data_IF_817407730978
#
_entry.id   IF_817407730978
#
_cell.length_a   1.000
_cell.length_b   1.000
_cell.length_c   1.000
_cell.angle_alpha   90.00
_cell.angle_beta   90.00
_cell.angle_gamma   90.00
#
_symmetry.space_group_name_H-M   'P 1'
#
loop_
_entity.id
_entity.type
_entity.pdbx_description
1 polymer ?
#
# COMPACT_ATOMS: atom_id res chain seq x y z
N UNK A 1 -13.93 -32.55 10.92
CA UNK A 1 -13.38 -34.45 10.79
C UNK A 1 -14.30 -35.43 12.09
N UNK A 2 -15.38 -35.15 11.99
CA UNK A 2 -15.89 -36.03 12.98
C UNK A 2 -14.83 -37.56 13.17
N UNK A 3 -15.08 -37.87 14.26
CA UNK A 3 -14.95 -39.86 14.39
C UNK A 3 -16.23 -40.85 14.02
N UNK A 4 -16.18 -41.40 12.85
CA UNK A 4 -17.48 -42.02 12.82
C UNK A 4 -17.78 -43.40 14.15
N UNK A 5 -19.25 -42.65 14.96
CA UNK A 5 -19.42 -43.83 15.47
C UNK A 5 -20.41 -45.29 14.47
N UNK A 6 -19.89 -46.36 14.43
CA UNK A 6 -20.83 -47.50 13.58
C UNK A 6 -21.53 -48.20 15.12
N UNK A 7 -22.47 -47.90 14.77
CA UNK A 7 -23.67 -48.12 15.50
C UNK A 7 -23.96 -49.83 14.54
N UNK A 8 -23.79 -50.85 15.01
CA UNK A 8 -25.18 -51.91 14.90
C UNK A 8 -26.10 -51.98 16.26
N UNK A 9 -27.33 -52.08 15.55
CA UNK A 9 -28.54 -51.89 16.38
C UNK A 9 -29.31 -53.60 15.96
N UNK A 10 -30.07 -54.42 16.67
CA UNK A 10 -30.76 -54.92 16.07
C UNK A 10 -30.82 -56.12 15.53
N UNK A 11 -31.20 -57.64 16.45
CA UNK A 11 -31.58 -58.49 15.92
C UNK A 11 -32.76 -58.80 17.19
N UNK A 12 -33.76 -58.47 17.49
CA UNK A 12 -34.91 -59.39 18.08
C UNK A 12 -35.59 -60.05 17.11
N UNK A 13 -36.41 -61.24 18.05
CA UNK A 13 -37.11 -62.72 17.24
C UNK A 13 -36.04 -63.84 16.71
N UNK A 14 -36.16 -64.94 17.74
CA UNK A 14 -36.60 -66.08 17.14
C UNK A 14 -37.46 -66.61 18.71
N UNK A 15 -38.61 -66.52 18.96
CA UNK A 15 -39.65 -67.37 19.83
C UNK A 15 -40.34 -68.22 19.09
N UNK A 16 -40.04 -69.65 18.66
CA UNK A 16 -41.15 -70.34 18.70
C UNK A 16 -40.39 -71.84 19.55
N UNK A 17 -41.68 -72.39 19.78
CA UNK A 17 -41.42 -73.99 20.24
C UNK A 17 -40.85 -74.64 21.35
N UNK A 18 -41.41 -74.32 22.69
CA UNK A 18 -41.68 -75.54 23.38
C UNK A 18 -43.53 -75.35 24.25
N UNK A 19 -44.68 -75.56 23.14
CA UNK A 19 -45.51 -75.73 23.53
C UNK A 19 -46.03 -77.02 24.61
N UNK A 20 -46.32 -76.97 26.11
CA UNK A 20 -46.72 -78.02 26.79
C UNK A 20 -46.08 -78.50 27.75
N UNK A 21 -46.32 -78.27 29.13
CA UNK A 21 -46.96 -78.69 30.04
C UNK A 21 -47.38 -77.71 31.48
N UNK A 22 -48.84 -77.63 31.33
CA UNK A 22 -49.61 -77.48 32.57
C UNK A 22 -49.10 -78.32 32.96
N UNK A 23 -48.31 -78.36 34.26
CA UNK A 23 -48.02 -79.53 35.37
C UNK A 23 -48.27 -78.75 36.46
N UNK A 24 -49.37 -79.38 36.68
CA UNK A 24 -50.06 -78.67 37.77
C UNK A 24 -49.55 -78.40 39.05
N UNK A 25 -49.81 -77.69 39.90
CA UNK A 25 -48.93 -77.25 41.11
C UNK A 25 -50.13 -78.22 41.90
N UNK A 26 -48.77 -79.59 42.36
CA UNK A 26 -48.89 -80.66 43.35
C UNK A 26 -48.14 -79.85 44.26
N UNK A 27 -48.88 -79.53 45.25
CA UNK A 27 -48.23 -79.97 46.68
C UNK A 27 -47.33 -80.23 46.78
N UNK A 28 -46.14 -80.02 46.85
CA UNK A 28 -44.58 -80.80 47.35
C UNK A 28 -44.10 -80.14 47.45
N UNK A 29 -43.53 -80.04 48.86
CA UNK A 29 -42.48 -79.54 49.57
C UNK A 29 -41.80 -78.33 48.84
N UNK A 30 -42.05 -77.31 49.65
CA UNK A 30 -41.89 -75.83 49.74
C UNK A 30 -40.30 -75.73 49.77
N UNK A 31 -39.85 -76.85 50.77
CA UNK A 31 -38.59 -76.92 50.88
C UNK A 31 -37.52 -77.56 49.79
N UNK A 32 -37.84 -78.34 48.87
CA UNK A 32 -37.32 -79.34 47.87
C UNK A 32 -36.95 -78.04 46.91
N UNK A 33 -38.07 -77.06 46.67
CA UNK A 33 -38.10 -75.84 45.74
C UNK A 33 -36.98 -75.09 46.25
N UNK A 34 -36.78 -74.44 47.31
CA UNK A 34 -35.89 -73.68 48.08
C UNK A 34 -34.47 -74.37 48.05
N UNK A 35 -34.31 -75.47 47.78
CA UNK A 35 -32.92 -76.34 47.99
C UNK A 35 -32.45 -75.80 46.66
N UNK A 36 -33.27 -76.58 45.52
CA UNK A 36 -32.65 -76.15 44.48
C UNK A 36 -32.41 -74.54 43.93
N UNK A 37 -33.27 -73.92 44.50
CA UNK A 37 -32.95 -72.47 44.17
C UNK A 37 -31.51 -72.27 45.11
N UNK A 38 -31.38 -72.43 46.15
CA UNK A 38 -30.53 -72.60 46.88
C UNK A 38 -28.77 -73.20 46.25
N UNK A 39 -29.01 -74.14 45.83
CA UNK A 39 -27.89 -75.15 44.87
C UNK A 39 -27.64 -73.93 43.45
N UNK A 40 -28.74 -74.06 43.05
CA UNK A 40 -28.26 -72.98 41.96
C UNK A 40 -27.87 -71.80 42.22
N UNK A 41 -27.99 -70.55 43.48
CA UNK A 41 -27.41 -69.70 43.77
C UNK A 41 -26.05 -69.72 43.80
N UNK A 42 -25.76 -71.11 44.33
CA UNK A 42 -23.92 -71.44 45.12
C UNK A 42 -23.21 -72.08 44.05
N UNK A 43 -24.14 -72.71 43.24
CA UNK A 43 -23.03 -72.92 41.88
C UNK A 43 -22.56 -71.82 40.71
N UNK A 44 -23.91 -70.79 40.84
CA UNK A 44 -23.27 -69.58 40.09
C UNK A 44 -22.42 -68.01 40.74
N UNK A 45 -22.45 -68.83 42.08
CA UNK A 45 -21.49 -67.96 42.83
C UNK A 45 -20.11 -68.38 42.73
N UNK A 46 -19.95 -69.85 42.40
CA UNK A 46 -18.87 -70.80 41.84
C UNK A 46 -18.64 -70.06 41.01
N UNK A 47 -19.33 -70.75 39.95
CA UNK A 47 -18.77 -70.10 38.60
C UNK A 47 -18.35 -68.48 38.06
N UNK A 48 -19.01 -67.73 38.75
CA UNK A 48 -19.01 -66.30 39.03
C UNK A 48 -17.43 -65.95 39.69
N UNK A 49 -17.07 -66.78 40.73
CA UNK A 49 -15.42 -66.93 41.26
C UNK A 49 -14.57 -67.42 40.34
N UNK A 50 -14.81 -68.44 39.39
CA UNK A 50 -13.76 -69.04 38.79
C UNK A 50 -13.89 -67.94 38.21
N UNK A 51 -14.61 -67.97 37.30
CA UNK A 51 -14.13 -67.02 35.65
C UNK A 51 -13.50 -65.64 35.99
N UNK A 52 -14.00 -64.58 37.61
CA UNK A 52 -12.92 -64.02 37.97
C UNK A 52 -11.51 -64.35 38.13
N UNK A 53 -11.56 -65.50 38.55
CA UNK A 53 -10.11 -66.11 38.58
C UNK A 53 -9.29 -66.58 37.17
N UNK A 54 -10.42 -67.13 36.42
CA UNK A 54 -9.72 -67.46 34.92
C UNK A 54 -9.42 -66.14 33.98
N UNK A 55 -10.08 -64.88 34.36
CA UNK A 55 -10.28 -63.63 33.98
C UNK A 55 -8.70 -63.30 34.30
N UNK A 56 -8.30 -62.97 35.94
CA UNK A 56 -7.16 -62.84 36.27
C UNK A 56 -5.78 -63.45 36.21
N UNK A 57 -6.24 -64.88 35.84
CA UNK A 57 -4.97 -65.47 35.00
C UNK A 57 -4.32 -64.81 33.77
N UNK A 58 -5.60 -64.76 33.10
CA UNK A 58 -6.00 -64.84 31.33
C UNK A 58 -5.55 -62.91 31.09
N UNK A 59 -5.58 -62.33 32.11
CA UNK A 59 -5.01 -60.45 32.79
C UNK A 59 -3.77 -60.66 32.02
N UNK A 60 -3.03 -61.20 32.55
CA UNK A 60 -1.28 -61.39 32.70
C UNK A 60 -0.59 -61.59 31.15
N UNK A 61 -0.40 -62.32 30.43
CA UNK A 61 -0.20 -62.66 29.16
C UNK A 61 -0.74 -61.50 28.08
N UNK A 62 -2.62 -61.15 28.29
CA UNK A 62 -3.08 -59.92 27.48
C UNK A 62 -1.70 -58.47 28.12
N UNK A 63 -1.81 -58.49 29.20
CA UNK A 63 -1.38 -57.32 29.58
C UNK A 63 0.61 -56.97 29.24
N UNK A 64 1.05 -58.41 28.98
CA UNK A 64 2.24 -58.54 28.85
C UNK A 64 2.63 -58.49 27.45
N UNK A 65 1.18 -58.53 26.29
CA UNK A 65 1.19 -58.12 24.69
C UNK A 65 1.28 -56.69 24.97
N UNK A 66 0.50 -55.91 25.51
CA UNK A 66 0.13 -54.83 25.48
C UNK A 66 1.07 -54.00 26.10
N UNK A 67 2.00 -54.51 26.51
CA UNK A 67 3.22 -54.09 27.26
C UNK A 67 4.49 -53.85 26.13
N UNK A 68 4.17 -54.55 25.28
CA UNK A 68 5.48 -55.43 24.55
C UNK A 68 5.52 -53.97 23.00
N UNK A 69 4.01 -53.72 22.62
CA UNK A 69 3.26 -53.04 21.73
C UNK A 69 4.07 -51.67 21.94
N UNK A 70 3.28 -50.98 23.52
CA UNK A 70 3.23 -50.15 23.68
C UNK A 70 4.88 -49.85 23.68
N UNK A 71 6.50 -50.23 24.32
CA UNK A 71 7.32 -49.85 24.00
C UNK A 71 7.83 -49.79 22.62
N UNK A 72 6.98 -50.17 21.75
CA UNK A 72 8.02 -49.93 20.23
C UNK A 72 7.39 -48.99 19.63
N UNK A 73 6.58 -47.59 20.32
CA UNK A 73 6.03 -46.46 20.30
C UNK A 73 6.98 -45.79 21.22
N UNK A 74 7.85 -44.83 20.93
CA UNK A 74 8.08 -43.81 21.22
C UNK A 74 7.13 -42.08 21.23
N UNK A 75 6.83 -41.57 22.35
CA UNK A 75 6.08 -40.11 22.22
C UNK A 75 7.32 -39.64 21.59
N UNK A 76 6.90 -38.75 20.46
CA UNK A 76 7.38 -37.28 19.82
C UNK A 76 8.04 -36.07 20.82
N UNK A 77 9.17 -35.60 20.97
CA UNK A 77 9.44 -34.44 21.22
C UNK A 77 9.32 -33.28 20.74
N UNK A 78 8.08 -32.65 20.78
CA UNK A 78 7.81 -31.03 20.40
C UNK A 78 8.53 -30.02 19.91
N UNK A 79 10.07 -29.85 20.87
CA UNK A 79 11.01 -28.81 20.94
C UNK A 79 12.09 -29.02 19.95
N UNK A 80 11.38 -30.41 19.15
CA UNK A 80 12.19 -31.12 18.08
C UNK A 80 12.11 -30.98 16.39
N UNK A 81 11.06 -29.60 16.15
CA UNK A 81 10.52 -29.47 15.12
C UNK A 81 11.50 -29.81 13.84
N UNK A 82 12.48 -29.04 13.95
CA UNK A 82 13.39 -29.25 12.66
C UNK A 82 14.15 -30.07 12.61
N UNK A 83 14.95 -31.10 13.54
CA UNK A 83 15.30 -32.39 13.94
C UNK A 83 15.09 -33.37 13.46
N UNK A 84 13.79 -33.42 13.98
CA UNK A 84 13.03 -34.80 13.63
C UNK A 84 11.83 -35.05 13.02
N UNK A 85 11.52 -35.77 11.71
CA UNK A 85 10.65 -35.17 10.16
C UNK A 85 9.58 -35.75 10.75
N UNK A 86 9.28 -36.97 11.79
CA UNK A 86 8.19 -37.09 12.24
C UNK A 86 7.19 -36.17 13.06
N UNK A 87 7.68 -35.32 13.85
CA UNK A 87 7.60 -34.21 14.68
C UNK A 87 7.02 -33.04 13.37
N UNK A 88 7.66 -32.93 12.44
CA UNK A 88 6.66 -31.85 11.18
C UNK A 88 5.85 -32.18 10.57
N UNK A 89 5.73 -33.84 10.41
CA UNK A 89 4.36 -34.78 9.47
C UNK A 89 3.55 -34.38 10.85
N UNK A 90 3.36 -34.19 11.98
CA UNK A 90 3.02 -34.26 13.28
C UNK A 90 2.69 -32.91 13.29
N UNK A 91 3.35 -31.67 13.50
CA UNK A 91 2.39 -30.15 12.92
C UNK A 91 2.26 -29.94 12.05
N UNK A 92 2.36 -30.31 10.99
CA UNK A 92 1.71 -30.09 9.41
C UNK A 92 0.37 -29.68 9.46
N UNK A 93 -0.01 -29.05 9.15
CA UNK A 93 -1.55 -28.36 8.53
C UNK A 93 -2.46 -29.64 7.54
N UNK A 94 -1.29 -29.91 6.78
CA UNK A 94 -1.70 -31.24 6.17
C UNK A 94 -1.66 -32.96 6.43
N UNK A 95 -1.12 -32.64 7.82
CA UNK A 95 -0.77 -33.69 8.40
C UNK A 95 0.05 -34.74 7.87
N UNK A 96 1.25 -34.12 6.84
CA UNK A 96 2.38 -34.27 6.21
C UNK A 96 3.25 -33.36 5.83
N UNK A 97 4.86 -33.43 5.81
CA UNK A 97 5.36 -32.38 5.27
C UNK A 97 5.73 -32.58 4.29
N UNK A 98 5.89 -31.40 3.46
CA UNK A 98 6.09 -30.75 2.03
C UNK A 98 6.89 -32.63 1.52
N UNK A 99 7.07 -33.27 0.45
CA UNK A 99 7.63 -34.22 -0.22
C UNK A 99 8.99 -33.60 -1.19
N UNK A 100 9.53 -34.65 -1.35
CA UNK A 100 10.74 -34.15 -2.42
C UNK A 100 10.30 -33.58 -3.27
N UNK A 101 11.36 -32.65 -4.31
CA UNK A 101 10.69 -32.37 -5.16
C UNK A 101 10.36 -33.33 -6.67
N UNK A 102 11.51 -34.59 -6.40
CA UNK A 102 11.18 -35.37 -7.05
C UNK A 102 9.71 -36.66 -7.36
N UNK A 103 9.93 -36.43 -6.19
CA UNK A 103 8.43 -37.24 -5.59
C UNK A 103 6.98 -36.42 -5.56
N UNK A 104 7.31 -35.53 -6.19
CA UNK A 104 5.93 -34.93 -6.51
C UNK A 104 5.41 -35.12 -8.17
N UNK A 105 4.37 -35.65 -8.20
CA UNK A 105 4.12 -36.30 -9.74
C UNK A 105 3.62 -35.13 -10.48
N UNK A 106 3.44 -33.53 -10.33
CA UNK A 106 2.42 -33.07 -11.03
C UNK A 106 3.32 -31.47 -10.44
N UNK A 107 4.90 -31.74 -10.31
CA UNK A 107 5.45 -30.33 -11.00
C UNK A 107 5.61 -29.87 -12.24
N UNK A 108 6.58 -29.00 -12.06
CA UNK A 108 6.93 -28.13 -13.43
C UNK A 108 6.42 -27.11 -13.78
N UNK A 109 6.01 -27.11 -15.07
CA UNK A 109 5.62 -26.43 -15.70
C UNK A 109 4.01 -25.77 -15.53
N UNK A 110 3.29 -27.33 -14.98
CA UNK A 110 2.00 -27.21 -15.03
C UNK A 110 1.72 -26.45 -13.70
N UNK A 111 2.63 -25.78 -12.75
CA UNK A 111 2.49 -25.17 -11.42
C UNK A 111 2.68 -23.66 -11.88
N UNK A 112 3.28 -23.60 -12.85
CA UNK A 112 4.02 -22.07 -13.02
C UNK A 112 2.65 -21.12 -12.94
N UNK A 113 2.90 -20.45 -12.04
CA UNK A 113 2.33 -18.75 -11.90
C UNK A 113 2.57 -18.15 -12.43
N UNK A 114 2.01 -18.14 -14.08
CA UNK A 114 2.12 -17.24 -14.73
C UNK A 114 0.81 -16.55 -15.59
N UNK A 115 -0.13 -16.50 -14.47
CA UNK A 115 -1.75 -16.22 -14.53
C UNK A 115 -1.50 -14.45 -14.27
N UNK A 116 -0.58 -14.07 -13.58
CA UNK A 116 0.07 -12.58 -13.25
C UNK A 116 1.20 -12.38 -14.12
N UNK A 117 0.55 -11.62 -15.31
CA UNK A 117 1.45 -11.44 -16.82
C UNK A 117 0.31 -10.65 -17.53
N UNK A 118 0.90 -9.20 -17.60
CA UNK A 118 0.23 -8.37 -18.56
C UNK A 118 1.15 -7.59 -19.63
N UNK A 119 0.77 -7.38 -21.00
CA UNK A 119 1.41 -6.52 -21.68
C UNK A 119 1.24 -4.77 -21.68
N UNK A 120 2.50 -4.27 -22.15
CA UNK A 120 2.50 -3.11 -21.67
C UNK A 120 2.11 -2.67 -22.98
N UNK A 121 1.59 -1.68 -23.77
CA UNK A 121 1.49 -0.66 -25.21
C UNK A 121 1.72 0.43 -24.57
N UNK A 122 3.16 0.81 -25.16
CA UNK A 122 3.67 1.82 -24.83
C UNK A 122 3.85 2.75 -26.25
N UNK A 123 3.68 3.65 -25.91
CA UNK A 123 3.69 4.87 -27.33
C UNK A 123 4.91 5.18 -27.75
N UNK A 124 5.52 6.33 -28.37
CA UNK A 124 7.20 6.13 -28.82
C UNK A 124 7.87 7.26 -27.86
N UNK A 125 7.11 7.92 -27.77
CA UNK A 125 6.97 9.16 -25.96
C UNK A 125 6.32 8.97 -25.62
N UNK A 126 5.87 8.41 -24.91
CA UNK A 126 5.22 8.43 -23.74
C UNK A 126 5.76 8.11 -22.59
N UNK A 127 5.83 9.79 -21.62
CA UNK A 127 6.47 9.20 -20.31
C UNK A 127 6.07 8.55 -19.55
N UNK A 128 5.04 8.80 -18.84
CA UNK A 128 3.69 8.06 -17.91
C UNK A 128 2.97 6.38 -18.41
N UNK A 129 3.29 5.48 -18.49
CA UNK A 129 2.19 4.99 -18.80
C UNK A 129 0.92 4.68 -18.33
N UNK A 130 0.07 4.61 -19.17
CA UNK A 130 -1.76 4.16 -18.37
C UNK A 130 -2.27 3.33 -18.73
N UNK A 131 -1.46 2.43 -18.85
CA UNK A 131 -2.14 0.88 -18.76
C UNK A 131 -2.40 0.63 -17.49
N UNK A 132 -1.80 1.42 -16.12
CA UNK A 132 -2.15 0.75 -14.75
C UNK A 132 -1.37 -0.43 -14.02
N UNK A 133 0.61 -0.60 -14.98
CA UNK A 133 0.81 -1.55 -14.79
C UNK A 133 2.05 -1.29 -13.61
N UNK A 134 3.10 -2.02 -13.13
CA UNK A 134 4.23 -1.64 -12.36
C UNK A 134 4.83 -0.59 -13.05
N UNK A 135 5.05 0.42 -11.92
CA UNK A 135 6.61 1.53 -12.21
C UNK A 135 7.82 1.18 -11.66
N UNK A 136 8.90 2.00 -12.26
CA UNK A 136 9.85 1.47 -11.90
C UNK A 136 10.10 2.73 -10.67
N UNK A 137 10.78 2.37 -9.52
CA UNK A 137 11.52 3.72 -8.56
C UNK A 137 12.10 4.84 -9.54
N UNK A 138 12.19 6.21 -8.76
CA UNK A 138 12.23 7.22 -9.48
C UNK A 138 13.45 7.55 -9.34
N UNK A 139 14.55 6.25 -8.76
CA UNK A 139 15.76 6.55 -9.11
C UNK A 139 16.06 6.27 -10.54
N UNK A 140 15.09 5.02 -11.07
CA UNK A 140 15.56 4.77 -12.59
C UNK A 140 15.23 6.00 -13.84
N UNK A 141 16.01 6.19 -14.54
CA UNK A 141 15.57 6.94 -15.41
C UNK A 141 14.64 6.72 -16.39
N UNK A 142 13.28 6.21 -16.17
CA UNK A 142 12.34 6.00 -16.97
C UNK A 142 11.01 6.10 -16.55
N UNK A 143 9.51 5.97 -17.08
CA UNK A 143 8.54 5.95 -16.05
C UNK A 143 8.39 7.73 -15.81
N UNK A 144 8.49 8.55 -16.82
CA UNK A 144 8.43 10.31 -15.76
C UNK A 144 9.33 10.55 -15.11
N UNK A 145 10.01 9.79 -14.76
CA UNK A 145 10.99 9.85 -13.37
C UNK A 145 11.70 11.88 -13.44
N UNK A 146 11.89 12.59 -14.15
CA UNK A 146 12.59 14.00 -14.51
C UNK A 146 11.36 14.47 -13.47
N UNK A 147 9.71 14.24 -13.76
CA UNK A 147 8.77 14.96 -12.79
C UNK A 147 9.04 14.55 -11.55
N UNK A 148 9.48 13.43 -11.17
CA UNK A 148 9.26 13.04 -9.76
C UNK A 148 10.33 13.23 -9.16
N UNK A 149 11.50 13.02 -9.98
CA UNK A 149 12.98 13.26 -9.19
C UNK A 149 12.62 15.14 -8.72
N UNK A 150 11.71 16.19 -9.24
CA UNK A 150 12.01 17.46 -9.17
C UNK A 150 10.23 17.77 -8.38
N UNK A 151 10.04 16.90 -7.29
CA UNK A 151 9.14 17.19 -6.88
C UNK A 151 9.64 17.36 -5.28
N UNK A 152 8.59 17.84 -4.47
CA UNK A 152 9.71 18.73 -3.23
C UNK A 152 9.58 17.55 -2.36
N UNK A 153 8.90 16.39 -2.17
CA UNK A 153 8.93 15.82 -1.27
C UNK A 153 9.70 14.53 -1.56
N UNK A 154 10.41 14.33 -2.86
CA UNK A 154 11.81 13.24 -3.61
C UNK A 154 12.55 13.61 -2.73
N UNK A 155 13.17 12.43 -2.17
CA UNK A 155 14.36 12.49 -1.53
C UNK A 155 14.77 11.34 -2.15
N UNK A 156 16.69 11.51 -2.56
CA UNK A 156 17.58 10.67 -3.48
C UNK A 156 18.51 10.31 -2.06
N UNK A 157 18.84 9.13 -1.86
CA UNK A 157 19.96 8.51 -0.85
C UNK A 157 21.20 8.61 -0.98
N UNK A 158 21.24 9.39 -2.11
CA UNK A 158 22.55 9.48 -2.92
C UNK A 158 22.61 11.03 -2.66
N UNK A 159 24.20 11.56 -2.47
CA UNK A 159 24.81 13.18 -2.66
C UNK A 159 24.19 13.53 -3.94
N UNK A 160 23.94 14.94 -4.55
CA UNK A 160 23.92 15.44 -5.67
C UNK A 160 25.13 15.49 -6.41
N UNK A 161 25.52 15.43 -7.54
CA UNK A 161 26.44 14.93 -8.54
C UNK A 161 27.77 15.90 -8.19
N UNK A 162 27.15 17.60 -8.40
CA UNK A 162 27.64 18.29 -7.40
C UNK A 162 28.57 18.81 -6.80
N UNK A 163 28.08 17.49 -5.84
CA UNK A 163 29.00 17.41 -4.48
C UNK A 163 29.83 16.24 -4.38
N UNK A 164 29.75 15.60 -5.38
CA UNK A 164 30.69 14.61 -5.44
C UNK A 164 32.39 14.60 -5.68
N UNK A 165 33.08 14.19 -4.89
CA UNK A 165 35.02 14.23 -5.19
C UNK A 165 35.08 13.57 -5.29
N UNK A 166 34.64 12.19 -6.03
CA UNK A 166 35.27 10.91 -6.04
C UNK A 166 35.68 10.80 -7.74
N UNK A 167 36.63 10.08 -8.76
CA UNK A 167 36.77 9.57 -9.61
C UNK A 167 36.37 8.62 -10.35
N UNK A 168 35.73 7.64 -9.02
CA UNK A 168 35.12 6.30 -9.85
C UNK A 168 33.44 6.60 -9.94
N UNK A 169 33.04 6.25 -11.14
CA UNK A 169 31.27 6.17 -11.63
C UNK A 169 31.27 7.64 -11.61
N UNK A 170 32.21 8.54 -12.28
CA UNK A 170 32.10 10.04 -12.65
C UNK A 170 32.33 9.78 -14.18
N UNK A 171 30.80 9.94 -15.19
CA UNK A 171 30.85 10.42 -16.76
C UNK A 171 31.65 11.19 -16.94
N UNK A 172 32.10 10.86 -18.66
CA UNK A 172 33.04 12.19 -19.21
C UNK A 172 32.83 13.52 -18.94
N UNK A 173 31.52 13.79 -19.09
CA UNK A 173 30.86 15.18 -19.01
C UNK A 173 30.86 15.41 -17.60
N UNK A 174 30.60 14.75 -16.63
CA UNK A 174 30.98 15.03 -14.98
C UNK A 174 32.40 15.39 -14.60
N UNK A 175 33.32 14.91 -14.65
CA UNK A 175 34.20 15.06 -14.51
C UNK A 175 34.73 16.45 -15.69
N UNK A 176 34.28 16.58 -16.37
CA UNK A 176 35.39 17.84 -17.25
C UNK A 176 34.13 18.99 -16.86
N UNK A 177 33.11 18.70 -16.72
CA UNK A 177 31.93 19.96 -16.53
C UNK A 177 31.47 20.02 -14.84
N UNK A 178 32.14 20.89 -14.11
CA UNK A 178 32.20 20.94 -12.76
C UNK A 178 31.91 22.59 -13.00
N UNK A 179 31.31 22.97 -11.46
CA UNK A 179 30.95 24.31 -11.25
C UNK A 179 31.91 25.20 -10.85
N UNK A 180 32.10 26.10 -11.99
CA UNK A 180 33.71 27.15 -11.85
C UNK A 180 33.36 28.04 -10.58
N UNK A 181 32.55 28.56 -10.16
CA UNK A 181 32.92 29.70 -9.15
C UNK A 181 32.88 28.69 -7.86
N UNK A 182 33.53 28.81 -6.87
CA UNK A 182 33.92 28.37 -5.27
C UNK A 182 32.62 28.67 -4.43
N UNK A 183 32.60 30.14 -4.68
CA UNK A 183 31.53 31.12 -3.92
C UNK A 183 30.19 30.23 -4.08
N UNK A 184 29.92 29.64 -5.73
CA UNK A 184 28.78 28.96 -5.95
C UNK A 184 28.51 27.63 -5.50
N UNK A 185 29.70 26.89 -5.45
CA UNK A 185 29.53 25.29 -4.54
C UNK A 185 29.11 26.03 -3.10
N UNK A 186 30.14 27.05 -2.42
CA UNK A 186 29.65 27.10 -1.08
C UNK A 186 27.97 27.33 -0.80
N UNK A 187 27.53 28.22 -1.67
CA UNK A 187 26.33 28.52 -1.46
C UNK A 187 25.48 27.07 -1.26
N UNK A 188 25.54 26.13 -2.55
CA UNK A 188 24.81 25.18 -3.12
C UNK A 188 25.42 24.26 -1.79
N UNK A 189 26.35 23.83 -1.92
CA UNK A 189 26.69 23.13 -0.18
C UNK A 189 25.82 23.88 1.11
N UNK A 190 25.78 25.09 1.54
CA UNK A 190 25.03 25.15 2.82
C UNK A 190 23.64 25.17 2.73
N UNK A 191 22.95 25.12 1.11
CA UNK A 191 21.60 25.05 1.32
C UNK A 191 21.05 23.64 1.07
N UNK A 192 22.09 22.69 1.07
CA UNK A 192 21.84 21.18 0.85
C UNK A 192 22.08 20.76 2.08
N UNK A 193 22.97 20.96 2.89
CA UNK A 193 23.04 20.73 4.40
C UNK A 193 22.08 21.41 5.31
N UNK A 194 22.12 22.25 4.63
CA UNK A 194 20.89 23.43 6.25
C UNK A 194 20.03 22.55 5.88
N UNK A 195 19.32 21.97 5.04
CA UNK A 195 17.67 21.68 4.25
C UNK A 195 17.55 20.07 3.96
N UNK A 196 18.49 19.87 2.97
CA UNK A 196 17.63 18.43 2.06
C UNK A 196 18.88 17.43 2.62
N UNK A 197 20.07 18.05 2.39
CA UNK A 197 20.46 16.20 3.17
C UNK A 197 20.27 15.29 4.29
N UNK A 198 19.61 16.23 5.40
CA UNK A 198 19.33 15.32 7.03
C UNK A 198 17.96 14.97 6.79
N UNK A 199 17.01 15.85 5.96
CA UNK A 199 15.68 15.75 5.69
C UNK A 199 15.47 14.45 5.67
N UNK A 200 13.91 13.36 5.95
CA UNK A 200 13.47 12.28 5.16
C UNK A 200 14.08 10.90 5.78
N UNK A 201 15.08 11.24 6.24
CA UNK A 201 16.01 9.91 6.59
C UNK A 201 15.38 8.73 6.82
N UNK A 202 14.55 8.89 7.53
CA UNK A 202 13.44 7.27 8.03
C UNK A 202 13.22 6.98 6.84
N UNK A 203 12.91 7.90 5.83
CA UNK A 203 12.07 6.97 4.53
C UNK A 203 13.30 5.98 3.81
N UNK A 204 14.46 6.06 4.01
CA UNK A 204 15.57 5.80 3.30
C UNK A 204 15.84 4.33 3.80
N UNK A 205 15.39 3.16 3.12
CA UNK A 205 15.66 1.86 3.59
C UNK A 205 17.27 1.54 3.49
N UNK A 206 17.68 0.27 3.92
CA UNK A 206 18.83 -0.03 3.94
C UNK A 206 19.61 -0.38 2.74
N UNK A 207 19.32 -0.28 1.42
CA UNK A 207 19.75 0.06 0.18
C UNK A 207 19.88 1.20 -0.24
N UNK A 208 18.98 1.95 0.31
CA UNK A 208 19.97 3.57 0.32
C UNK A 208 18.77 4.35 -0.81
N UNK A 209 17.85 3.41 -1.00
CA UNK A 209 16.60 4.15 -2.45
C UNK A 209 15.56 4.10 -0.78
N UNK A 210 14.53 5.27 -1.41
CA UNK A 210 13.66 5.83 -0.41
C UNK A 210 12.40 5.15 -0.66
N UNK A 211 11.75 4.47 0.34
CA UNK A 211 10.70 4.29 -0.05
C UNK A 211 9.23 5.59 -0.38
N UNK A 212 8.41 5.32 -1.86
CA UNK A 212 7.86 5.89 -1.68
C UNK A 212 6.47 6.68 -0.57
N UNK A 213 6.12 7.62 -0.82
CA UNK A 213 4.90 7.97 0.20
C UNK A 213 3.44 7.56 -0.09
N UNK A 214 2.77 6.43 0.92
CA UNK A 214 1.62 5.82 0.58
C UNK A 214 0.47 6.84 1.05
N UNK A 215 -0.50 7.05 0.41
CA UNK A 215 -1.51 8.00 1.12
C UNK A 215 -2.32 6.34 1.62
N UNK A 216 -2.57 7.30 3.12
CA UNK A 216 -3.27 6.56 3.85
C UNK A 216 -5.26 6.59 3.73
N UNK A 217 -5.00 7.59 3.78
CA UNK A 217 -6.50 8.32 3.52
C UNK A 217 -7.16 9.15 2.45
N UNK A 218 -8.35 9.18 1.58
CA UNK A 218 -8.98 9.25 0.42
C UNK A 218 -8.77 11.06 0.48
N UNK A 219 -8.58 11.50 1.28
CA UNK A 219 -8.45 13.04 1.37
C UNK A 219 -7.31 13.62 1.69
N UNK A 220 -5.93 12.53 1.97
CA UNK A 220 -4.77 13.00 1.96
C UNK A 220 -4.09 13.05 0.41
N UNK A 221 -3.41 14.40 -0.11
CA UNK A 221 -2.82 14.62 -0.82
C UNK A 221 -1.54 14.49 -0.99
N UNK A 222 -0.75 14.30 -1.44
CA UNK A 222 0.86 14.01 -1.66
C UNK A 222 1.66 15.60 -1.77
N UNK A 223 0.91 16.28 -2.09
CA UNK A 223 1.60 17.36 -2.48
C UNK A 223 0.88 19.02 -2.29
N UNK A 224 1.12 20.07 -2.24
CA UNK A 224 -0.04 21.21 -3.84
C UNK A 224 0.62 21.58 -5.11
N UNK A 225 -0.59 20.94 -5.70
CA UNK A 225 -0.42 20.47 -7.09
C UNK A 225 -0.87 21.93 -7.88
N UNK A 226 -1.39 22.84 -7.60
CA UNK A 226 -2.08 23.73 -8.07
C UNK A 226 -1.68 25.08 -7.69
N UNK A 227 -1.60 25.48 -6.70
CA UNK A 227 -0.97 26.40 -5.90
C UNK A 227 0.39 26.23 -5.92
N UNK A 228 1.52 25.72 -7.05
CA UNK A 228 2.77 25.46 -6.86
C UNK A 228 3.51 26.85 -6.59
N UNK A 229 2.92 28.05 -6.23
CA UNK A 229 3.84 29.57 -5.52
C UNK A 229 4.65 28.98 -5.01
N UNK A 230 5.91 29.38 -5.12
CA UNK A 230 6.69 28.91 -4.51
C UNK A 230 6.59 29.53 -3.11
N UNK A 231 7.34 28.50 -2.14
CA UNK A 231 7.27 29.53 -0.71
C UNK A 231 7.73 30.77 -0.51
N UNK A 232 7.06 31.79 -1.25
CA UNK A 232 7.47 32.96 -1.16
C UNK A 232 8.97 33.07 -2.37
N UNK A 233 10.19 33.89 -1.54
CA UNK A 233 11.25 34.25 -2.01
C UNK A 233 12.76 33.49 -1.18
N UNK A 234 13.26 33.12 -2.02
CA UNK A 234 14.68 31.98 -1.54
C UNK A 234 15.56 31.39 -2.41
N UNK A 235 16.29 30.98 -1.65
CA UNK A 235 17.21 30.29 -2.50
C UNK A 235 16.91 28.69 -2.81
N UNK A 236 16.06 28.05 -2.11
CA UNK A 236 15.55 26.60 -2.73
C UNK A 236 14.60 26.36 -3.91
N UNK A 237 14.75 25.44 -4.98
CA UNK A 237 14.39 25.28 -6.04
C UNK A 237 12.80 25.70 -5.75
N UNK A 238 12.26 25.01 -5.05
CA UNK A 238 10.96 25.73 -4.92
C UNK A 238 10.10 27.06 -4.06
N UNK A 239 11.62 28.02 -4.08
CA UNK A 239 11.43 29.66 -3.72
C UNK A 239 11.71 30.32 -5.13
N UNK A 240 11.03 31.31 -5.21
CA UNK A 240 11.23 32.27 -6.46
C UNK A 240 12.68 32.69 -5.92
N UNK A 241 13.16 32.65 -7.11
CA UNK A 241 14.69 33.34 -6.97
C UNK A 241 14.92 34.54 -7.59
N UNK A 242 13.27 35.33 -7.98
CA UNK A 242 13.64 36.84 -8.31
C UNK A 242 14.47 37.82 -7.44
N UNK A 243 14.94 38.56 -7.88
CA UNK A 243 15.73 39.62 -7.13
C UNK A 243 14.54 40.52 -6.87
N UNK A 244 15.32 41.46 -5.65
CA UNK A 244 14.74 42.26 -5.11
C UNK A 244 13.45 43.51 -5.94
N UNK A 245 14.88 43.94 -6.60
CA UNK A 245 14.36 44.98 -7.67
C UNK A 245 13.33 44.96 -8.30
N UNK A 246 13.24 43.54 -8.81
CA UNK A 246 12.63 43.19 -9.97
C UNK A 246 10.84 42.51 -9.71
N UNK A 247 10.74 42.47 -8.25
CA UNK A 247 9.44 41.73 -7.87
C UNK A 247 8.26 42.24 -8.42
N UNK A 248 7.58 41.58 -8.63
CA UNK A 248 6.31 41.82 -9.58
C UNK A 248 6.07 42.88 -10.94
N UNK A 249 7.24 43.09 -11.57
CA UNK A 249 8.04 43.31 -12.93
C UNK A 249 6.68 42.13 -13.33
N UNK A 250 6.11 42.40 -14.54
CA UNK A 250 5.44 41.83 -15.43
C UNK A 250 6.05 40.42 -16.62
N UNK A 251 7.02 40.82 -16.62
CA UNK A 251 8.19 39.49 -17.59
C UNK A 251 8.72 38.81 -16.25
N UNK A 252 9.17 39.20 -14.87
CA UNK A 252 9.09 38.49 -14.31
C UNK A 252 8.74 37.81 -13.12
N UNK A 253 8.03 36.90 -12.65
CA UNK A 253 7.22 36.60 -11.02
C UNK A 253 6.56 35.72 -11.51
N UNK A 254 6.27 34.62 -10.23
CA UNK A 254 5.87 34.01 -10.45
C UNK A 254 5.01 33.78 -8.70
N UNK A 255 5.74 34.01 -7.67
CA UNK A 255 5.27 34.13 -6.52
C UNK A 255 4.63 35.82 -6.48
N UNK A 256 3.86 35.96 -5.76
CA UNK A 256 3.39 37.57 -5.26
C UNK A 256 4.29 38.47 -4.56
N UNK A 257 4.19 39.76 -5.23
CA UNK A 257 5.05 40.66 -4.63
C UNK A 257 4.93 41.39 -3.30
N UNK A 258 3.13 41.26 -3.13
CA UNK A 258 2.96 41.76 -1.93
C UNK A 258 1.57 40.82 -1.61
N UNK A 259 1.54 40.52 -0.42
CA UNK A 259 -0.11 39.91 -0.29
C UNK A 259 -1.36 40.68 -0.03
N UNK A 260 -2.29 40.38 0.17
CA UNK A 260 -3.68 41.39 0.47
C UNK A 260 -3.34 42.85 0.53
N UNK A 261 -2.48 43.92 -0.90
CA UNK A 261 -2.65 44.95 -0.95
C UNK A 261 -3.71 45.12 -2.10
N UNK A 262 -3.96 46.03 -1.98
CA UNK A 262 -5.32 46.46 -2.96
C UNK A 262 -4.37 47.25 -3.89
N UNK A 263 -4.66 47.45 -5.23
CA UNK A 263 -4.00 48.92 -5.95
C UNK A 263 -4.72 49.91 -5.54
N UNK A 264 -5.95 49.55 -5.40
CA UNK A 264 -6.39 51.34 -4.44
C UNK A 264 -5.16 52.10 -3.82
N UNK A 265 -5.24 51.12 -2.76
CA UNK A 265 -4.18 51.06 -1.10
C UNK A 265 -3.00 51.93 -1.51
N UNK A 266 -2.40 50.95 -2.39
CA UNK A 266 -0.90 51.63 -3.01
C UNK A 266 -1.26 52.96 -3.36
N UNK A 267 -2.34 52.96 -4.71
CA UNK A 267 -2.01 54.24 -5.32
C UNK A 267 -2.16 55.09 -4.30
N UNK A 268 -3.00 55.31 -3.14
CA UNK A 268 -3.31 56.50 -1.99
C UNK A 268 -2.21 56.53 -1.62
N UNK A 269 -1.26 55.76 -1.35
CA UNK A 269 -0.21 55.46 -0.24
C UNK A 269 0.88 56.56 -1.68
N UNK A 270 0.83 56.39 -2.69
CA UNK A 270 1.31 57.17 -4.05
C UNK A 270 2.94 56.30 -4.36
N UNK A 271 2.43 54.79 -4.28
CA UNK A 271 3.30 53.58 -4.43
C UNK A 271 3.70 53.92 -6.06
N UNK A 272 4.21 53.60 -7.23
CA UNK A 272 4.33 53.30 -8.42
C UNK A 272 3.64 51.67 -8.88
N UNK A 273 2.76 51.71 -9.21
CA UNK A 273 2.57 50.62 -9.77
C UNK A 273 3.89 49.42 -10.22
N UNK A 274 3.87 48.79 -9.56
CA UNK A 274 5.31 47.79 -10.10
C UNK A 274 5.64 47.12 -11.50
N UNK A 275 3.92 46.09 -11.63
CA UNK A 275 3.70 45.97 -12.91
C UNK A 275 3.50 46.88 -14.01
N UNK A 276 3.77 48.18 -13.95
CA UNK A 276 3.71 49.44 -14.95
C UNK A 276 5.58 49.60 -15.25
N UNK A 277 6.42 48.63 -14.63
CA UNK A 277 7.77 49.16 -14.90
C UNK A 277 7.81 48.51 -15.84
N UNK A 278 9.07 49.02 -16.77
CA UNK A 278 9.19 48.82 -18.32
C UNK A 278 10.39 47.54 -18.29
N UNK A 279 10.27 47.32 -19.07
CA UNK A 279 11.79 46.34 -19.35
C UNK A 279 13.06 46.77 -20.64
N UNK A 280 14.07 46.79 -19.71
CA UNK A 280 15.11 47.43 -21.16
C UNK A 280 15.42 46.07 -21.92
N UNK A 281 14.81 45.53 -23.14
CA UNK A 281 15.32 44.51 -24.06
C UNK A 281 16.84 45.23 -24.64
N UNK A 282 17.68 43.97 -23.83
CA UNK A 282 19.30 44.02 -24.23
C UNK A 282 19.38 43.27 -25.48
N UNK A 283 18.17 42.65 -26.16
CA UNK A 283 18.53 42.42 -27.46
C UNK A 283 17.87 44.13 -28.59
N UNK A 284 18.96 44.53 -29.43
CA UNK A 284 18.40 45.48 -30.21
C UNK A 284 17.60 45.05 -31.27
N UNK A 285 17.29 43.96 -31.53
CA UNK A 285 16.81 43.29 -32.97
C UNK A 285 14.65 42.91 -31.98
N UNK A 286 14.70 42.87 -30.54
CA UNK A 286 13.87 42.49 -30.22
C UNK A 286 12.87 44.04 -30.43
N UNK A 287 12.34 44.28 -31.03
CA UNK A 287 11.00 45.50 -31.10
C UNK A 287 9.90 45.36 -30.06
N UNK A 288 10.08 44.01 -29.42
CA UNK A 288 8.87 44.16 -28.80
C UNK A 288 9.06 44.77 -27.19
N UNK A 289 8.36 45.98 -27.39
CA UNK A 289 7.94 46.99 -26.33
C UNK A 289 9.03 48.17 -25.90
N UNK A 290 9.86 48.50 -27.25
CA UNK A 290 10.33 49.76 -27.34
C UNK A 290 9.64 50.97 -27.45
N UNK A 291 7.92 50.76 -28.09
CA UNK A 291 7.41 51.92 -27.90
C UNK A 291 5.87 52.30 -27.37
N UNK A 292 6.04 52.35 -26.10
CA UNK A 292 5.19 53.11 -25.32
C UNK A 292 5.91 54.55 -24.58
N UNK A 293 5.48 55.62 -25.62
CA UNK A 293 5.46 56.81 -24.78
C UNK A 293 5.20 57.02 -23.25
N UNK A 294 6.04 57.64 -22.44
CA UNK A 294 5.50 57.86 -21.15
C UNK A 294 4.02 58.85 -21.47
N UNK A 295 3.44 58.56 -20.71
CA UNK A 295 2.05 59.03 -20.33
C UNK A 295 2.63 60.24 -19.02
N UNK A 296 2.78 61.33 -19.62
CA UNK A 296 3.27 62.12 -18.83
C UNK A 296 2.25 62.45 -17.83
N UNK A 297 2.56 62.60 -16.59
CA UNK A 297 1.49 62.62 -15.45
C UNK A 297 0.95 64.38 -16.29
N UNK A 298 -0.30 64.40 -16.29
CA UNK A 298 -0.82 65.75 -16.72
C UNK A 298 -0.86 65.59 -18.15
N UNK A 299 -1.36 64.56 -19.02
CA UNK A 299 -1.96 64.87 -20.37
C UNK A 299 -3.36 65.63 -20.36
N UNK A 300 -3.41 66.81 -20.80
CA UNK A 300 -5.19 67.66 -20.46
C UNK A 300 -6.37 66.09 -21.14
N UNK A 301 -6.04 65.06 -22.13
CA UNK A 301 -6.70 63.81 -22.29
C UNK A 301 -7.28 63.08 -20.84
N UNK A 302 -5.89 63.18 -20.33
CA UNK A 302 -6.36 62.17 -18.76
C UNK A 302 -7.08 62.78 -17.87
N UNK A 303 -7.30 63.99 -17.66
CA UNK A 303 -7.89 65.14 -17.20
C UNK A 303 -9.18 64.90 -17.58
N UNK A 304 -9.86 65.01 -19.00
CA UNK A 304 -11.09 64.83 -19.57
C UNK A 304 -11.53 63.93 -19.07
N UNK A 305 -10.61 62.72 -18.91
CA UNK A 305 -11.55 61.17 -18.45
C UNK A 305 -11.78 60.99 -17.01
N UNK A 306 -11.05 61.73 -16.22
CA UNK A 306 -11.40 62.27 -15.12
C UNK A 306 -12.44 62.24 -14.38
N UNK A 307 -12.94 64.02 -15.72
CA UNK A 307 -14.03 64.69 -15.48
C UNK A 307 -15.15 63.84 -15.89
N UNK A 308 -14.82 62.96 -17.52
CA UNK A 308 -15.55 62.16 -18.12
C UNK A 308 -16.39 61.48 -17.16
N UNK A 309 -15.40 60.29 -16.04
CA UNK A 309 -15.53 59.52 -15.36
C UNK A 309 -16.24 60.03 -13.36
N UNK A 310 -16.05 61.02 -13.77
CA UNK A 310 -17.41 61.71 -12.31
C UNK A 310 -18.47 62.72 -12.89
N UNK A 311 -18.73 62.27 -14.13
CA UNK A 311 -19.67 62.96 -14.53
C UNK A 311 -20.60 61.20 -15.41
N UNK A 312 -19.91 60.18 -14.86
CA UNK A 312 -20.72 59.06 -15.46
C UNK A 312 -21.08 58.11 -14.46
N UNK A 313 -20.93 58.37 -13.06
CA UNK A 313 -21.08 57.89 -12.12
C UNK A 313 -22.80 57.85 -11.47
N UNK A 314 -23.23 58.54 -12.84
CA UNK A 314 -24.89 58.17 -12.85
C UNK A 314 -25.28 57.26 -13.41
N UNK A 315 -24.75 56.03 -13.41
CA UNK A 315 -24.98 54.89 -14.70
C UNK A 315 -25.73 53.67 -14.10
N UNK A 316 -27.25 53.61 -14.14
CA UNK A 316 -28.22 52.57 -13.49
C UNK A 316 -27.53 51.25 -13.74
N UNK A 317 -27.55 50.62 -12.81
CA UNK A 317 -26.94 49.06 -13.06
C UNK A 317 -28.18 48.34 -14.13
N UNK A 318 -27.65 47.88 -15.03
CA UNK A 318 -28.18 47.01 -15.80
C UNK A 318 -27.39 45.79 -15.96
N UNK A 319 -26.94 44.92 -15.38
CA UNK A 319 -26.10 43.20 -15.95
C UNK A 319 -27.27 42.95 -17.21
N UNK A 320 -26.24 43.25 -18.23
CA UNK A 320 -26.73 42.21 -19.32
C UNK A 320 -25.27 41.28 -19.73
N UNK A 321 -25.70 39.83 -19.30
CA UNK A 321 -24.41 38.70 -19.59
C UNK A 321 -24.41 38.69 -21.53
N UNK A 322 -23.08 39.09 -21.70
CA UNK A 322 -22.71 38.81 -23.31
C UNK A 322 -21.49 37.78 -23.36
N UNK A 323 -22.30 36.23 -22.40
CA UNK A 323 -21.82 34.89 -23.14
C UNK A 323 -22.18 34.18 -22.55
N UNK A 324 -23.00 33.75 -24.22
CA UNK A 324 -24.03 32.98 -24.07
C UNK A 324 -23.68 32.58 -26.09
N UNK A 325 -22.23 32.04 -26.11
CA UNK A 325 -22.36 31.52 -27.21
C UNK A 325 -22.27 29.76 -27.39
N UNK A 326 -23.39 29.49 -27.92
CA UNK A 326 -23.03 27.94 -27.87
C UNK A 326 -22.32 27.36 -28.54
N UNK A 327 -21.10 26.33 -26.75
CA UNK A 327 -20.57 25.58 -27.12
C UNK A 327 -21.01 24.32 -27.54
N UNK A 328 -21.10 23.84 -28.72
CA UNK A 328 -21.37 22.24 -29.03
C UNK A 328 -19.95 21.50 -28.01
N UNK A 329 -20.09 20.84 -27.04
CA UNK A 329 -19.38 19.87 -26.10
C UNK A 329 -19.15 18.49 -27.49
N UNK A 330 -18.45 18.55 -28.15
CA UNK A 330 -18.43 17.22 -28.72
C UNK A 330 -17.06 15.83 -27.44
N UNK A 331 -17.22 16.36 -26.41
CA UNK A 331 -16.46 15.44 -25.21
C UNK A 331 -17.57 14.37 -24.62
N UNK A 332 -18.74 14.64 -25.05
CA UNK A 332 -19.98 13.52 -24.80
C UNK A 332 -19.71 12.38 -25.87
N UNK A 333 -19.69 11.42 -26.04
CA UNK A 333 -19.78 9.85 -26.14
C UNK A 333 -21.18 9.42 -25.52
N UNK A 334 -22.31 9.34 -25.93
CA UNK A 334 -22.70 8.34 -24.81
C UNK A 334 -22.28 7.00 -24.25
N UNK A 335 -21.91 6.55 -23.34
CA UNK A 335 -21.89 5.10 -22.81
C UNK A 335 -23.19 3.92 -23.65
N UNK A 336 -22.83 3.43 -25.12
CA UNK A 336 -23.80 2.40 -25.34
C UNK A 336 -23.28 1.17 -24.55
N UNK A 337 -24.24 0.95 -23.57
CA UNK A 337 -24.63 -0.18 -23.44
C UNK A 337 -25.02 -1.59 -24.17
N UNK A 338 -23.96 -2.24 -24.07
CA UNK A 338 -24.35 -3.51 -24.44
C UNK A 338 -24.14 -4.78 -23.82
#
# INVERSE_FOLDING_TARGET
MEPHLGMLTSAQSVLTHNTGCRQRIANGDATDNLRTINSIRVERARHEAVDRDRSSQAQSPYLAQVSTYRSRSSAMDHTKLMQDPKMQDWAAVSGSRRRLPTNVPDGGAYINVNIIRYKRDADYLSTTPYDGGPKYNDEVCINNWVQERRDKNYKSGFHPRELRSSGRFATEYAARYVPSSPEYVERVTSTYNGTTRFAGLARIGPTGIADPVFPKKAYETSGEHVFYVKDGFGVTPHQDHTSEEKRGSFWVGTAAPQQHDTVTHSTMRSEPLEFQRRCVSEDPKSQVLMRNKPLPFESAGTLKIREGLQSTNNFVRTWRTMYQSDHIDYSRRPATVS
#
